data_IF_007740416867
#
_entry.id   IF_007740416867
#
_cell.length_a   1.000
_cell.length_b   1.000
_cell.length_c   1.000
_cell.angle_alpha   90.00
_cell.angle_beta   90.00
_cell.angle_gamma   90.00
#
_symmetry.space_group_name_H-M   'P 1'
#
loop_
_entity.id
_entity.type
_entity.pdbx_description
1 polymer ?
#
# COMPACT_ATOMS: atom_id res chain seq x y z
N UNK A 1 -13.56 34.74 -3.33
CA UNK A 1 -13.60 34.48 -1.80
C UNK A 1 -14.70 33.12 -1.91
N UNK A 2 -14.29 32.01 -1.63
CA UNK A 2 -15.28 31.02 -2.20
C UNK A 2 -15.27 29.84 -1.08
N UNK A 3 -16.93 29.83 -1.21
CA UNK A 3 -17.26 29.00 0.12
C UNK A 3 -17.03 27.68 -0.13
N UNK A 4 -15.94 26.85 -0.45
CA UNK A 4 -16.00 25.46 -0.53
C UNK A 4 -15.12 24.99 0.43
N UNK A 5 -14.62 25.51 1.37
CA UNK A 5 -13.63 24.78 2.90
C UNK A 5 -14.87 23.55 3.93
N UNK A 6 -15.87 23.46 3.65
CA UNK A 6 -16.80 22.98 4.75
C UNK A 6 -18.24 21.86 4.02
N UNK A 7 -17.53 20.56 3.98
CA UNK A 7 -18.18 19.33 3.76
C UNK A 7 -18.31 18.71 3.19
N UNK A 8 -16.95 17.33 3.09
CA UNK A 8 -17.28 16.35 3.27
C UNK A 8 -15.82 15.72 3.56
N UNK A 9 -16.47 14.19 4.61
CA UNK A 9 -15.04 13.19 4.59
C UNK A 9 -14.73 13.00 3.29
N UNK A 10 -13.84 12.93 2.75
CA UNK A 10 -13.43 12.26 1.83
C UNK A 10 -13.73 10.55 1.58
N UNK A 11 -14.64 10.07 1.39
CA UNK A 11 -14.61 8.91 0.96
C UNK A 11 -13.92 9.05 -0.35
N UNK A 12 -12.62 8.69 -0.28
CA UNK A 12 -11.91 7.64 -0.56
C UNK A 12 -12.58 6.97 -1.39
N UNK A 13 -12.37 6.84 -3.50
CA UNK A 13 -13.35 6.03 -4.18
C UNK A 13 -12.58 4.12 -3.75
N UNK A 14 -13.95 4.24 -3.51
CA UNK A 14 -13.73 2.12 -2.83
C UNK A 14 -12.69 1.68 -4.00
N UNK A 15 -12.05 1.18 -3.02
CA UNK A 15 -10.99 0.04 -4.02
C UNK A 15 -11.23 -0.67 -4.59
N UNK A 16 -10.93 -0.72 -6.06
CA UNK A 16 -11.70 -1.51 -6.98
C UNK A 16 -11.37 -3.04 -6.96
N UNK A 17 -12.07 -3.68 -6.45
CA UNK A 17 -11.85 -4.95 -5.92
C UNK A 17 -11.98 -5.72 -7.57
N UNK A 18 -10.64 -6.17 -8.24
CA UNK A 18 -10.08 -6.80 -9.21
C UNK A 18 -10.31 -8.31 -9.31
N UNK A 19 -11.31 -8.59 -10.08
CA UNK A 19 -12.02 -10.15 -9.80
C UNK A 19 -10.82 -10.78 -10.59
N UNK A 20 -9.46 -11.10 -10.14
CA UNK A 20 -9.09 -12.10 -11.19
C UNK A 20 -7.15 -11.90 -10.62
N UNK A 21 -6.88 -12.34 -9.52
CA UNK A 21 -5.44 -13.23 -8.98
C UNK A 21 -6.25 -14.30 -8.22
N UNK A 22 -5.83 -15.84 -8.99
CA UNK A 22 -6.25 -16.92 -8.03
C UNK A 22 -4.56 -16.41 -6.91
N UNK A 23 -5.06 -15.41 -5.80
CA UNK A 23 -3.79 -15.03 -5.22
C UNK A 23 -3.19 -16.13 -4.51
N UNK A 24 -2.12 -17.03 -4.51
CA UNK A 24 -1.73 -17.86 -3.59
C UNK A 24 -1.09 -17.08 -2.82
N UNK A 25 -1.89 -16.78 -1.75
CA UNK A 25 -1.88 -15.39 -0.49
C UNK A 25 -1.51 -15.65 0.42
N UNK A 26 -0.60 -16.38 0.54
CA UNK A 26 0.21 -16.95 1.91
C UNK A 26 2.08 -17.04 1.74
N UNK A 27 2.14 -16.39 1.01
CA UNK A 27 3.61 -16.14 0.65
C UNK A 27 4.29 -15.89 -0.49
N UNK A 28 3.47 -14.80 -1.27
CA UNK A 28 4.57 -13.39 -2.15
C UNK A 28 5.08 -12.69 -1.41
N UNK A 29 6.66 -12.57 -1.95
CA UNK A 29 7.38 -11.68 -1.23
C UNK A 29 6.55 -10.38 -1.56
N UNK A 30 6.27 -10.24 -2.90
CA UNK A 30 5.92 -8.98 -3.41
C UNK A 30 4.48 -8.06 -2.43
N UNK A 31 3.69 -9.18 -2.26
CA UNK A 31 2.58 -8.70 -1.43
C UNK A 31 3.06 -8.35 0.16
N UNK A 32 3.83 -9.12 0.78
CA UNK A 32 4.28 -8.76 1.90
C UNK A 32 4.90 -7.29 1.81
N UNK A 33 5.82 -6.93 0.51
CA UNK A 33 6.27 -5.30 0.61
C UNK A 33 5.35 -4.22 0.53
N UNK A 34 3.88 -4.83 -0.31
CA UNK A 34 3.01 -3.97 -0.88
C UNK A 34 1.85 -3.48 0.73
N UNK A 35 1.87 -4.55 1.23
CA UNK A 35 1.99 -4.07 3.13
C UNK A 35 2.48 -3.75 3.75
N UNK A 36 3.82 -3.80 3.88
CA UNK A 36 5.56 -3.11 4.68
C UNK A 36 5.28 -1.37 4.11
N UNK A 37 5.08 -1.59 2.75
CA UNK A 37 4.77 0.27 1.94
C UNK A 37 3.90 1.25 2.41
N UNK A 38 3.00 0.33 2.33
CA UNK A 38 1.56 0.90 2.85
C UNK A 38 1.65 1.63 4.59
N UNK A 39 2.55 0.46 4.99
CA UNK A 39 2.42 0.80 6.70
C UNK A 39 3.82 1.91 7.18
N UNK A 40 4.28 2.17 5.93
CA UNK A 40 5.65 3.22 6.51
C UNK A 40 5.47 4.49 4.85
N UNK A 41 5.95 5.28 5.64
CA UNK A 41 6.27 6.62 4.92
C UNK A 41 8.01 5.75 3.74
N UNK A 42 7.11 6.48 2.83
CA UNK A 42 8.59 6.10 2.18
C UNK A 42 9.22 7.03 1.47
N UNK A 43 9.39 8.36 2.43
CA UNK A 43 10.50 9.08 2.82
C UNK A 43 10.72 8.99 3.78
N UNK A 44 10.92 8.04 4.68
CA UNK A 44 11.52 7.45 5.67
C UNK A 44 12.76 6.21 5.11
N UNK A 45 13.34 6.49 4.33
CA UNK A 45 14.62 5.74 3.58
C UNK A 45 15.00 4.62 4.78
N UNK A 46 14.92 4.49 5.59
CA UNK A 46 14.93 3.21 6.79
C UNK A 46 14.29 2.21 6.56
N UNK A 47 13.02 2.82 6.72
CA UNK A 47 11.81 1.63 6.35
C UNK A 47 11.69 1.17 5.37
N UNK A 48 11.83 2.16 4.39
CA UNK A 48 11.73 1.30 2.93
C UNK A 48 12.63 0.50 2.58
N UNK A 49 13.78 0.53 3.03
CA UNK A 49 15.07 -0.43 3.23
C UNK A 49 14.62 -1.48 3.88
N UNK A 50 14.39 -1.92 5.13
CA UNK A 50 13.95 -2.91 5.14
C UNK A 50 12.44 -3.77 5.03
N UNK A 51 11.55 -2.80 4.17
CA UNK A 51 10.74 -3.34 3.27
C UNK A 51 11.08 -4.09 2.12
N UNK A 52 12.16 -3.83 1.26
CA UNK A 52 12.99 -4.01 0.46
C UNK A 52 14.07 -5.65 0.60
N UNK A 53 14.22 -5.58 1.92
CA UNK A 53 14.89 -6.71 2.29
C UNK A 53 13.87 -7.84 2.15
N UNK A 54 12.66 -8.09 2.92
CA UNK A 54 11.57 -8.41 2.83
C UNK A 54 11.30 -9.04 1.50
N UNK A 55 11.62 -8.10 0.87
CA UNK A 55 11.38 -8.64 -0.87
C UNK A 55 12.61 -9.88 -1.75
N UNK A 56 13.75 -9.03 -1.22
CA UNK A 56 14.62 -9.51 -1.28
C UNK A 56 15.07 -11.18 -1.23
N UNK A 57 14.88 -11.45 0.64
CA UNK A 57 14.85 -12.99 0.97
C UNK A 57 14.08 -14.17 0.55
N UNK A 58 13.69 -13.62 -0.48
CA UNK A 58 11.79 -14.63 -1.01
C UNK A 58 12.25 -14.89 -2.59
N UNK A 59 12.99 -14.29 -3.41
CA UNK A 59 13.46 -13.98 -4.97
C UNK A 59 14.85 -14.92 -5.07
#
# INVERSE_FOLDING_TARGET
>A
MDPLFNATPSAFPRAHATPGILARSEGDPVSSYFECITACSVDDGECVTQCVEVLREQQ
#
